data_IF_950908514179
#
_entry.id   IF_950908514179
#
_cell.length_a   1.000
_cell.length_b   1.000
_cell.length_c   1.000
_cell.angle_alpha   90.00
_cell.angle_beta   90.00
_cell.angle_gamma   90.00
#
_symmetry.space_group_name_H-M   'P 1'
#
loop_
_entity.id
_entity.type
_entity.pdbx_description
1 polymer ?
#
# COMPACT_ATOMS: atom_id res chain seq x y z
N UNK A 1 12.81 3.63 -9.84
CA UNK A 1 11.75 3.66 -9.04
C UNK A 1 12.25 4.80 -7.52
N UNK A 2 10.95 5.19 -6.88
CA UNK A 2 11.62 6.29 -5.75
C UNK A 2 10.49 6.41 -4.08
N UNK A 3 11.08 6.03 -3.69
CA UNK A 3 10.52 5.99 -2.17
C UNK A 3 9.73 7.33 -2.51
N UNK A 4 7.69 7.16 -2.12
CA UNK A 4 7.17 8.01 -1.66
C UNK A 4 6.93 9.15 -0.58
N UNK A 5 6.50 10.32 -1.53
CA UNK A 5 7.11 11.36 -0.37
C UNK A 5 5.71 12.07 -0.52
N UNK A 6 5.37 12.98 0.73
CA UNK A 6 4.18 13.89 1.26
C UNK A 6 4.38 15.10 1.16
N UNK A 7 5.73 15.95 1.78
CA UNK A 7 6.62 16.81 2.18
C UNK A 7 7.66 16.68 1.40
N UNK A 8 8.69 17.64 1.32
CA UNK A 8 10.16 17.70 1.27
C UNK A 8 11.07 17.32 2.41
N UNK A 9 11.84 16.04 1.99
CA UNK A 9 12.23 15.28 3.18
C UNK A 9 13.14 16.13 3.39
N UNK A 10 13.41 15.93 5.07
CA UNK A 10 14.55 16.78 5.73
C UNK A 10 15.79 15.47 5.38
N UNK A 11 17.67 15.90 5.92
CA UNK A 11 17.90 15.07 6.09
C UNK A 11 17.97 13.97 7.52
N UNK A 12 17.58 14.55 8.29
CA UNK A 12 16.94 13.20 9.13
C UNK A 12 15.93 12.08 8.56
N UNK A 13 15.67 12.75 7.35
CA UNK A 13 14.45 11.40 7.10
C UNK A 13 15.30 10.60 5.89
N UNK A 14 16.04 9.42 6.32
CA UNK A 14 17.35 9.46 5.48
C UNK A 14 16.87 8.29 4.20
N UNK A 15 15.69 7.79 4.55
CA UNK A 15 15.31 7.16 3.00
C UNK A 15 14.82 8.06 2.15
N UNK A 16 14.03 8.60 1.99
CA UNK A 16 13.37 9.10 1.63
C UNK A 16 14.27 10.84 0.85
N UNK A 17 15.37 11.52 1.82
CA UNK A 17 16.25 12.42 1.42
C UNK A 17 16.80 12.34 0.31
N UNK A 18 17.53 11.25 0.07
CA UNK A 18 17.95 11.18 -1.68
C UNK A 18 17.64 11.58 -3.04
N UNK A 19 16.03 10.90 -2.52
CA UNK A 19 15.11 11.34 -3.98
C UNK A 19 15.02 13.09 -4.12
N UNK A 20 15.55 13.58 -4.74
CA UNK A 20 15.16 14.96 -5.22
C UNK A 20 14.31 14.59 -6.05
N UNK A 21 13.17 14.91 -5.82
CA UNK A 21 11.84 14.71 -7.52
C UNK A 21 12.35 15.54 -8.18
N UNK A 22 12.46 16.74 -7.95
CA UNK A 22 12.64 17.69 -9.34
C UNK A 22 13.95 17.51 -10.45
N UNK A 23 14.71 17.21 -9.50
CA UNK A 23 16.01 17.07 -10.19
C UNK A 23 16.17 15.78 -11.02
N UNK A 24 15.66 14.45 -10.11
CA UNK A 24 15.42 13.08 -10.86
C UNK A 24 14.31 13.53 -12.47
N UNK A 25 13.08 14.22 -12.21
CA UNK A 25 12.15 14.35 -12.76
C UNK A 25 12.40 14.88 -14.17
N UNK A 26 13.72 15.76 -14.05
CA UNK A 26 14.55 16.66 -15.28
C UNK A 26 14.86 15.80 -16.51
N UNK A 27 15.67 14.63 -15.22
CA UNK A 27 16.37 13.49 -16.24
C UNK A 27 16.13 12.42 -17.11
N UNK A 28 14.80 12.26 -16.25
CA UNK A 28 14.18 10.74 -16.86
C UNK A 28 12.93 11.02 -17.26
N UNK A 29 12.78 10.10 -18.03
CA UNK A 29 11.63 9.84 -18.75
C UNK A 29 10.08 9.37 -18.13
N UNK A 30 10.31 8.72 -17.02
CA UNK A 30 9.27 8.77 -16.19
C UNK A 30 9.64 8.23 -14.71
N UNK A 31 8.92 8.50 -13.51
CA UNK A 31 9.34 8.26 -12.46
C UNK A 31 8.20 7.78 -11.59
N UNK A 32 9.11 6.27 -11.04
CA UNK A 32 7.93 5.63 -10.78
C UNK A 32 7.76 5.91 -8.97
N UNK A 33 6.82 5.99 -8.74
CA UNK A 33 6.67 6.27 -7.70
C UNK A 33 6.43 4.89 -6.37
N UNK A 34 6.99 4.26 -5.52
CA UNK A 34 6.76 2.82 -4.73
C UNK A 34 5.43 3.83 -3.62
N UNK A 35 3.80 3.75 -4.07
CA UNK A 35 2.51 3.83 -3.31
C UNK A 35 2.58 2.72 -2.55
N UNK A 36 3.40 2.12 -1.89
CA UNK A 36 2.84 0.82 -1.10
C UNK A 36 4.10 0.96 0.19
N UNK A 37 3.69 0.27 1.18
CA UNK A 37 4.81 0.03 2.53
C UNK A 37 4.54 1.31 3.09
N UNK A 38 3.38 1.53 3.42
CA UNK A 38 2.88 3.17 4.34
C UNK A 38 2.78 2.24 5.99
N UNK A 39 2.64 0.91 6.15
CA UNK A 39 2.76 0.18 6.89
C UNK A 39 3.66 -1.16 6.43
N UNK A 40 4.93 -1.27 6.89
CA UNK A 40 6.11 -2.23 6.05
C UNK A 40 5.88 -3.25 7.60
N UNK A 41 7.08 -4.04 7.36
CA UNK A 41 7.37 -5.28 8.01
C UNK A 41 7.72 -4.44 9.70
N UNK A 42 8.34 -3.10 10.08
CA UNK A 42 8.31 -3.25 11.52
C UNK A 42 7.98 -2.25 11.74
N UNK A 43 7.08 -1.77 11.05
CA UNK A 43 6.02 -0.57 11.70
C UNK A 43 4.62 -1.59 12.21
N UNK A 44 3.57 -0.69 13.18
CA UNK A 44 2.40 -1.28 13.57
C UNK A 44 1.74 -1.96 12.53
N UNK A 45 0.59 -2.78 13.01
CA UNK A 45 -0.01 -3.21 12.02
C UNK A 45 -0.83 -1.83 11.42
N UNK A 46 -1.32 -1.84 10.41
CA UNK A 46 -1.93 -1.47 9.65
C UNK A 46 -1.78 -1.54 7.94
N UNK A 47 -2.24 -0.05 7.06
CA UNK A 47 -3.13 -0.12 5.98
C UNK A 47 -1.55 -0.44 5.02
N UNK A 48 -1.25 -1.20 4.05
CA UNK A 48 0.00 -1.04 3.11
C UNK A 48 -0.06 0.18 2.18
N UNK A 49 -1.36 0.64 1.61
CA UNK A 49 -1.79 1.85 0.97
C UNK A 49 -2.93 2.73 1.41
N UNK A 50 -3.03 3.32 2.06
CA UNK A 50 -3.92 4.16 2.75
C UNK A 50 -3.97 5.38 1.44
N UNK A 51 -5.53 5.43 0.96
CA UNK A 51 -5.91 5.99 -0.23
C UNK A 51 -5.71 7.29 0.08
N UNK A 52 -6.01 8.18 0.99
CA UNK A 52 -5.35 9.60 1.69
C UNK A 52 -4.29 9.86 1.72
N UNK A 53 -3.41 8.88 2.13
CA UNK A 53 -1.52 9.22 1.78
C UNK A 53 -1.20 9.51 0.61
N UNK A 54 -2.18 8.23 -0.59
CA UNK A 54 -1.76 8.04 -1.79
C UNK A 54 -2.31 9.39 -2.49
N UNK A 55 -2.99 10.01 -2.10
CA UNK A 55 -3.49 11.15 -2.86
C UNK A 55 -2.69 12.68 -2.25
N UNK A 56 -2.31 12.25 -1.17
CA UNK A 56 -1.22 13.38 -0.47
C UNK A 56 0.13 13.33 -1.31
N UNK A 57 0.59 11.68 -1.25
CA UNK A 57 2.25 11.58 -1.95
C UNK A 57 1.79 12.33 -3.46
N UNK A 58 0.66 11.84 -4.56
CA UNK A 58 -0.11 12.24 -5.41
C UNK A 58 0.42 13.35 -5.73
N UNK A 59 -0.20 14.24 -4.87
CA UNK A 59 -0.28 15.98 -4.62
C UNK A 59 1.04 16.64 -4.69
N UNK A 60 2.10 16.00 -3.84
CA UNK A 60 3.20 16.56 -3.88
C UNK A 60 4.01 15.83 -4.92
N UNK A 61 4.18 15.10 -5.71
CA UNK A 61 5.14 14.31 -6.07
C UNK A 61 4.44 15.44 -7.88
N UNK A 62 3.30 16.09 -8.00
CA UNK A 62 3.09 16.82 -9.32
C UNK A 62 3.22 17.96 -9.33
N UNK A 63 3.36 18.61 -7.98
CA UNK A 63 3.89 19.90 -7.21
C UNK A 63 5.58 19.77 -7.97
N UNK A 64 6.50 18.72 -7.85
CA UNK A 64 7.72 18.75 -8.26
C UNK A 64 8.00 18.37 -9.38
N UNK A 65 6.93 17.73 -10.59
CA UNK A 65 7.31 16.61 -11.66
C UNK A 65 5.95 16.26 -12.34
N UNK A 66 5.87 16.72 -13.87
CA UNK A 66 4.76 16.62 -14.48
C UNK A 66 4.33 15.65 -14.02
N UNK A 67 2.80 15.43 -14.65
CA UNK A 67 2.23 14.49 -14.03
C UNK A 67 2.08 13.46 -15.18
N UNK A 68 2.30 13.45 -16.58
CA UNK A 68 3.34 12.54 -17.49
C UNK A 68 4.54 12.21 -17.70
N UNK A 69 4.88 12.30 -16.49
CA UNK A 69 5.47 11.97 -16.38
C UNK A 69 5.95 10.62 -15.01
N UNK A 70 4.68 10.82 -14.38
CA UNK A 70 4.86 10.15 -13.01
C UNK A 70 4.26 9.03 -13.10
N UNK A 71 4.50 7.86 -12.70
CA UNK A 71 3.37 5.94 -13.11
C UNK A 71 3.19 6.04 -11.53
N UNK A 72 2.10 5.71 -10.85
CA UNK A 72 1.95 5.93 -9.38
C UNK A 72 2.01 4.17 -9.01
N UNK A 73 3.15 3.37 -8.27
CA UNK A 73 3.14 2.02 -7.94
C UNK A 73 1.71 1.67 -7.11
N UNK A 74 1.62 0.75 -7.29
CA UNK A 74 0.18 -0.04 -6.00
C UNK A 74 0.58 -1.67 -5.86
N UNK A 75 0.34 -1.72 -4.35
CA UNK A 75 0.12 -3.07 -4.08
C UNK A 75 -0.41 -3.75 -4.48
N UNK A 76 -0.32 -5.11 -4.59
CA UNK A 76 -0.91 -6.05 -5.25
C UNK A 76 -0.77 -7.07 -3.34
N UNK A 77 -0.35 -6.88 -2.53
CA UNK A 77 0.24 -7.62 -1.38
C UNK A 77 -0.65 -7.23 -0.32
N UNK A 78 -0.74 -8.00 0.73
CA UNK A 78 -1.18 -7.18 2.09
C UNK A 78 -0.02 -7.75 3.23
N UNK A 79 -0.69 -7.57 4.17
CA UNK A 79 0.22 -7.15 5.64
C UNK A 79 -0.43 -8.22 6.41
N UNK A 80 0.32 -9.08 7.46
CA UNK A 80 -0.29 -9.77 8.59
C UNK A 80 0.43 -9.64 9.54
N UNK A 81 -0.29 -9.31 10.32
CA UNK A 81 0.08 -9.61 12.02
C UNK A 81 -0.26 -10.26 12.98
N UNK A 82 0.59 -10.44 13.97
CA UNK A 82 -0.08 -10.71 15.51
C UNK A 82 0.29 -10.37 15.99
N UNK A 83 -0.65 -10.03 17.21
CA UNK A 83 -0.88 -8.78 17.90
C UNK A 83 -1.17 -9.50 19.18
N UNK A 84 -0.44 -9.08 20.26
CA UNK A 84 -0.30 -9.51 21.50
C UNK A 84 -1.26 -9.08 22.56
N UNK A 85 -1.75 -10.12 23.80
CA UNK A 85 -2.74 -8.95 24.45
C UNK A 85 -2.13 -7.87 25.36
N UNK A 86 -0.73 -7.40 25.10
CA UNK A 86 0.20 -6.45 25.88
C UNK A 86 0.24 -5.39 25.05
N UNK A 87 -0.28 -5.57 23.78
CA UNK A 87 -0.17 -5.15 22.74
C UNK A 87 0.77 -4.38 21.93
N UNK A 88 1.76 -5.87 22.09
CA UNK A 88 3.19 -5.91 21.19
C UNK A 88 2.22 -6.26 19.67
N UNK A 89 3.45 -6.44 18.85
CA UNK A 89 2.88 -7.03 17.61
C UNK A 89 4.43 -7.97 16.69
N UNK A 90 4.09 -8.91 16.03
CA UNK A 90 4.79 -9.71 15.45
C UNK A 90 5.56 -8.32 14.44
N UNK A 91 6.36 -8.62 13.63
CA UNK A 91 6.45 -8.30 12.24
C UNK A 91 5.58 -8.39 11.28
N UNK A 92 5.23 -7.18 10.33
CA UNK A 92 4.31 -7.09 9.00
C UNK A 92 4.92 -8.83 8.17
N UNK A 93 4.51 -9.56 8.32
CA UNK A 93 4.54 -10.59 6.62
C UNK A 93 4.00 -9.96 5.39
N UNK A 94 4.32 -10.21 4.90
CA UNK A 94 3.74 -10.19 3.10
C UNK A 94 2.49 -11.30 3.33
N UNK A 95 1.61 -11.13 2.50
CA UNK A 95 -0.07 -11.84 2.40
C UNK A 95 -0.12 -11.95 1.00
N UNK A 96 -0.42 -12.64 0.35
CA UNK A 96 -1.30 -12.85 -0.80
C UNK A 96 -2.61 -12.78 -0.78
N UNK A 97 -3.28 -12.16 -1.77
CA UNK A 97 -5.14 -12.05 -1.77
C UNK A 97 -5.65 -13.50 -1.46
N UNK A 98 -5.09 -14.02 -2.33
CA UNK A 98 -5.55 -15.36 -2.48
C UNK A 98 -5.20 -16.02 -0.66
N UNK A 99 -4.06 -15.76 0.37
CA UNK A 99 -4.07 -16.77 1.60
C UNK A 99 -5.06 -15.96 2.63
N UNK A 100 -5.10 -14.71 1.89
CA UNK A 100 -6.01 -13.76 3.14
C UNK A 100 -7.20 -14.40 2.69
N UNK A 101 -7.65 -14.71 1.68
CA UNK A 101 -8.92 -15.01 1.85
C UNK A 101 -9.17 -16.31 2.29
N UNK A 102 -8.19 -17.44 2.39
CA UNK A 102 -7.92 -18.90 2.88
C UNK A 102 -7.67 -19.18 4.41
N UNK A 103 -7.36 -17.77 4.63
CA UNK A 103 -7.18 -17.77 6.19
C UNK A 103 -8.97 -17.14 6.71
N UNK A 104 -9.27 -16.38 6.24
CA UNK A 104 -10.68 -15.50 6.24
C UNK A 104 -11.42 -16.88 6.68
N UNK A 105 -11.68 -18.07 5.63
CA UNK A 105 -12.71 -19.06 5.32
C UNK A 105 -12.25 -19.48 6.97
N UNK A 106 -10.88 -20.45 6.72
CA UNK A 106 -10.70 -20.94 7.86
C UNK A 106 -11.26 -20.61 8.98
N UNK A 107 -10.83 -19.08 9.70
CA UNK A 107 -11.71 -18.37 10.87
C UNK A 107 -12.70 -18.12 10.72
N UNK A 108 -13.74 -18.20 9.68
CA UNK A 108 -14.87 -17.65 9.52
C UNK A 108 -15.72 -16.67 9.66
N UNK A 109 -14.38 -15.65 9.32
CA UNK A 109 -14.72 -13.84 9.44
C UNK A 109 -14.85 -13.26 7.79
N UNK A 110 -15.63 -12.70 7.58
CA UNK A 110 -15.27 -11.76 6.49
C UNK A 110 -14.52 -10.77 6.63
N UNK A 111 -13.75 -10.45 5.07
CA UNK A 111 -12.79 -9.57 5.27
C UNK A 111 -14.13 -8.02 5.37
N UNK A 112 -13.56 -7.13 5.88
CA UNK A 112 -14.61 -5.54 6.21
C UNK A 112 -13.37 -4.64 5.25
N UNK A 113 -14.05 -3.42 4.61
CA UNK A 113 -13.60 -2.87 4.25
C UNK A 113 -13.07 -1.99 5.41
N UNK A 114 -11.94 -1.25 5.29
CA UNK A 114 -11.33 -0.21 6.01
C UNK A 114 -11.51 0.98 5.81
N UNK A 115 -11.58 1.86 6.86
CA UNK A 115 -11.90 3.38 6.39
C UNK A 115 -10.20 3.89 5.49
N UNK A 116 -9.03 3.59 5.73
CA UNK A 116 -8.06 3.79 5.05
C UNK A 116 -8.31 3.06 3.38
N UNK A 117 -9.10 2.55 2.86
CA UNK A 117 -10.12 2.07 1.89
C UNK A 117 -9.08 0.75 1.17
N UNK A 118 -8.71 -0.08 2.13
CA UNK A 118 -8.38 -1.72 1.60
C UNK A 118 -9.48 -2.73 2.72
N UNK A 119 -9.09 -3.36 2.39
CA UNK A 119 -9.85 -4.52 3.44
C UNK A 119 -8.96 -4.85 4.38
N UNK A 120 -9.58 -5.39 5.41
CA UNK A 120 -9.20 -5.92 6.51
C UNK A 120 -10.02 -7.09 7.30
N UNK A 121 -9.38 -7.82 8.08
CA UNK A 121 -9.78 -9.19 8.48
C UNK A 121 -8.83 -8.76 9.81
N UNK A 122 -9.57 -9.06 11.42
CA UNK A 122 -9.25 -9.24 12.42
C UNK A 122 -10.06 -10.62 12.98
N UNK A 123 -9.17 -11.61 13.84
CA UNK A 123 -9.12 -13.06 14.05
C UNK A 123 -8.84 -12.97 15.60
N UNK A 124 -9.99 -13.49 16.59
CA UNK A 124 -9.49 -12.95 18.03
C UNK A 124 -9.15 -14.32 18.24
N UNK A 125 -8.29 -14.48 19.47
CA UNK A 125 -8.22 -15.72 20.15
C UNK A 125 -8.85 -15.74 21.70
N UNK A 126 -9.14 -16.98 22.50
CA UNK A 126 -9.33 -16.58 23.81
C UNK A 126 -8.74 -16.25 24.55
N UNK A 127 -7.39 -15.96 24.62
CA UNK A 127 -6.18 -15.02 25.35
C UNK A 127 -6.33 -13.59 24.97
N UNK A 128 -7.27 -12.85 24.72
CA UNK A 128 -6.95 -11.68 23.83
C UNK A 128 -6.10 -11.49 22.28
N UNK A 129 -4.86 -12.16 22.23
CA UNK A 129 -4.54 -11.87 21.23
C UNK A 129 -5.07 -12.18 20.10
N UNK A 130 -4.72 -11.26 19.04
CA UNK A 130 -5.56 -11.16 17.29
C UNK A 130 -4.77 -11.63 16.65
N UNK A 131 -4.74 -12.08 15.24
CA UNK A 131 -4.45 -11.45 14.14
C UNK A 131 -5.17 -10.68 13.41
N UNK A 132 -4.01 -9.89 12.49
CA UNK A 132 -4.70 -8.72 11.53
C UNK A 132 -4.39 -8.67 10.17
N UNK A 133 -5.09 -8.45 9.69
CA UNK A 133 -4.37 -8.89 8.01
C UNK A 133 -5.16 -7.41 7.26
N UNK A 134 -4.23 -6.90 6.95
CA UNK A 134 -4.62 -5.95 5.70
C UNK A 134 -4.47 -5.94 4.63
N UNK A 135 -5.39 -5.81 3.21
CA UNK A 135 -4.96 -6.05 2.03
C UNK A 135 -5.81 -5.25 1.17
N UNK A 136 -5.42 -5.66 -0.31
CA UNK A 136 -6.30 -5.50 -1.41
C UNK A 136 -7.09 -6.15 -2.16
N UNK A 137 -8.50 -6.16 -2.47
CA UNK A 137 -9.00 -6.61 -4.04
C UNK A 137 -9.55 -5.75 -4.95
N UNK A 138 -9.73 -6.52 -5.75
CA UNK A 138 -10.31 -5.86 -7.32
C UNK A 138 -10.68 -4.41 -6.84
N UNK A 139 -11.80 -4.42 -6.04
CA UNK A 139 -12.55 -3.15 -5.57
C UNK A 139 -11.94 -1.93 -4.94
N UNK A 140 -11.37 -2.54 -4.08
CA UNK A 140 -10.39 -1.30 -3.50
C UNK A 140 -8.93 -1.13 -4.35
N UNK A 141 -8.50 -1.98 -5.20
CA UNK A 141 -7.73 -1.59 -6.28
C UNK A 141 -7.98 -0.53 -7.15
N UNK A 142 -9.52 -0.87 -8.01
CA UNK A 142 -9.66 -0.04 -8.41
C UNK A 142 -10.23 1.88 -8.01
N UNK A 143 -10.36 1.36 -6.84
CA UNK A 143 -10.55 2.79 -6.17
C UNK A 143 -8.98 3.81 -5.95
N UNK A 144 -7.74 2.93 -5.86
CA UNK A 144 -6.82 3.36 -6.12
C UNK A 144 -6.24 3.61 -7.54
N UNK A 145 -6.39 3.11 -8.17
CA UNK A 145 -6.42 3.30 -9.72
C UNK A 145 -6.56 4.30 -9.84
N UNK A 146 -8.19 4.91 -9.61
CA UNK A 146 -8.75 6.40 -9.96
C UNK A 146 -8.33 7.60 -9.42
N UNK A 147 -6.99 7.59 -7.74
CA UNK A 147 -6.23 8.17 -7.64
C UNK A 147 -5.12 9.03 -8.47
N UNK A 148 -4.73 7.41 -9.11
CA UNK A 148 -3.56 7.78 -10.31
C UNK A 148 -3.98 8.86 -11.51
N UNK A 149 -5.27 9.41 -11.79
CA UNK A 149 -6.08 10.24 -12.95
C UNK A 149 -5.38 11.23 -13.01
N UNK A 150 -4.74 11.37 -14.49
CA UNK A 150 -3.92 12.77 -14.81
C UNK A 150 -2.19 12.67 -14.60
N UNK A 151 -1.84 11.12 -14.39
CA UNK A 151 -0.64 10.54 -14.21
C UNK A 151 -0.42 9.84 -15.61
N UNK A 152 0.76 9.42 -15.62
CA UNK A 152 1.41 8.80 -17.12
C UNK A 152 0.78 7.09 -16.87
N UNK A 153 1.17 6.79 -16.15
CA UNK A 153 -0.38 5.62 -15.62
C UNK A 153 0.17 4.72 -14.12
N UNK A 154 0.44 3.29 -13.82
CA UNK A 154 0.23 2.80 -13.26
C UNK A 154 1.43 1.70 -13.30
N UNK A 155 1.36 1.12 -11.67
CA UNK A 155 2.69 0.31 -12.07
C UNK A 155 1.83 -0.62 -10.90
N UNK A 156 1.93 -2.15 -10.44
CA UNK A 156 1.97 -3.23 -9.57
C UNK A 156 3.03 -3.48 -8.98
N UNK A 157 3.10 -4.01 -7.94
CA UNK A 157 4.03 -5.11 -7.19
C UNK A 157 3.37 -5.73 -6.19
N UNK A 158 3.04 -7.10 -6.47
CA UNK A 158 3.96 -7.67 -7.64
C UNK A 158 3.15 -8.87 -8.12
N UNK A 159 2.78 -8.99 -9.51
CA UNK A 159 1.89 -10.21 -10.47
C UNK A 159 2.31 -11.87 -9.43
N UNK A 160 1.23 -12.12 -9.46
CA UNK A 160 1.21 -13.22 -8.48
C UNK A 160 0.45 -13.29 -7.09
N UNK A 161 0.37 -12.06 -6.91
CA UNK A 161 -0.19 -11.78 -5.32
C UNK A 161 -1.34 -10.84 -5.21
N UNK A 162 -2.01 -10.45 -6.34
CA UNK A 162 -3.47 -10.31 -6.68
C UNK A 162 -4.60 -11.23 -6.54
N UNK A 163 -5.92 -10.02 -6.61
CA UNK A 163 -7.47 -10.57 -6.85
C UNK A 163 -7.03 -11.05 -8.11
N UNK A 164 -7.03 -11.93 -8.86
CA UNK A 164 -7.11 -11.99 -9.82
C UNK A 164 -8.19 -11.44 -11.46
N UNK A 165 -9.29 -11.47 -10.09
CA UNK A 165 -10.65 -10.70 -11.11
C UNK A 165 -9.93 -9.12 -11.31
N UNK A 166 -9.34 -8.54 -11.01
CA UNK A 166 -8.51 -7.28 -11.31
C UNK A 166 -8.08 -6.84 -12.86
N UNK A 167 -7.55 -8.15 -13.07
CA UNK A 167 -7.59 -8.45 -14.38
C UNK A 167 -8.14 -8.04 -16.02
N UNK A 168 -9.57 -8.45 -15.52
CA UNK A 168 -11.13 -8.14 -16.08
C UNK A 168 -11.24 -6.44 -16.46
N UNK A 169 -10.59 -5.93 -15.89
CA UNK A 169 -10.89 -4.16 -15.21
C UNK A 169 -10.02 -3.00 -15.58
N UNK A 170 -8.19 -3.88 -16.80
CA UNK A 170 -6.88 -3.51 -16.89
C UNK A 170 -6.84 -3.42 -18.46
#
# INVERSE_FOLDING_TARGET
DVVSQTKEPTPEHSWAYPFEYQKLGSVVDYLVLMGYDYSSTFSPPGPVAPNDWLRAVKAYTISQVPGEKVILGLPFYGRHWTVEPDGSYSEGRGIKYKQAMELASEWRVNPVKHESGCLYIEYKYPDNSCEQIFFEDKTTLLEKIKIADGLAGIAFWRLGQEDESIWDYL
#
